data_IF_783407851081
#
_entry.id   IF_783407851081
#
_cell.length_a   1.000
_cell.length_b   1.000
_cell.length_c   1.000
_cell.angle_alpha   90.00
_cell.angle_beta   90.00
_cell.angle_gamma   90.00
#
_symmetry.space_group_name_H-M   'P 1'
#
loop_
_entity.id
_entity.type
_entity.pdbx_description
1 polymer ?
#
# COMPACT_ATOMS: atom_id res chain seq x y z
N UNK A 1 -39.09 4.73 0.53
CA UNK A 1 -37.54 4.38 -0.42
C UNK A 1 -36.61 5.09 -1.33
N UNK A 2 -37.81 6.13 -2.24
CA UNK A 2 -37.24 7.01 -3.42
C UNK A 2 -36.95 8.01 -3.10
N UNK A 3 -36.96 8.79 -2.25
CA UNK A 3 -36.70 10.22 -1.72
C UNK A 3 -35.06 9.79 -0.85
N UNK A 4 -35.17 8.99 -0.45
CA UNK A 4 -33.38 8.35 0.08
C UNK A 4 -32.42 8.25 -0.69
N UNK A 5 -33.41 7.37 -2.15
CA UNK A 5 -32.22 6.89 -3.16
C UNK A 5 -32.15 8.42 -3.72
N UNK A 6 -32.63 9.41 -4.08
CA UNK A 6 -32.69 10.64 -4.85
C UNK A 6 -31.55 11.43 -4.08
N UNK A 7 -31.82 11.51 -2.49
CA UNK A 7 -30.70 12.28 -2.10
C UNK A 7 -29.14 11.53 -2.15
N UNK A 8 -29.11 10.47 -1.94
CA UNK A 8 -27.98 9.75 -1.84
C UNK A 8 -27.01 10.18 -3.35
N UNK A 9 -27.74 9.93 -4.58
CA UNK A 9 -27.46 9.61 -5.90
C UNK A 9 -26.98 11.50 -5.94
N UNK A 10 -27.87 12.69 -5.42
CA UNK A 10 -27.44 13.82 -5.41
C UNK A 10 -26.22 13.90 -4.48
N UNK A 11 -26.12 13.68 -3.49
CA UNK A 11 -24.93 13.65 -2.75
C UNK A 11 -23.73 12.94 -3.55
N UNK A 12 -23.68 11.82 -3.76
CA UNK A 12 -22.26 11.41 -4.27
C UNK A 12 -22.08 12.24 -5.64
N UNK A 13 -23.08 12.54 -6.95
CA UNK A 13 -22.61 13.68 -7.98
C UNK A 13 -21.67 15.28 -7.14
N UNK A 14 -22.38 15.51 -6.12
CA UNK A 14 -21.93 16.85 -5.60
C UNK A 14 -20.36 16.80 -4.84
N UNK A 15 -20.24 15.47 -4.42
CA UNK A 15 -19.45 15.06 -3.82
C UNK A 15 -17.97 14.95 -4.85
N UNK A 16 -18.48 13.86 -5.76
CA UNK A 16 -17.72 13.97 -7.06
C UNK A 16 -16.80 15.40 -7.77
N UNK A 17 -18.13 16.24 -7.83
CA UNK A 17 -17.61 17.31 -8.29
C UNK A 17 -16.60 18.72 -7.58
N UNK A 18 -17.18 18.57 -6.35
CA UNK A 18 -15.90 18.78 -5.13
C UNK A 18 -14.97 18.30 -5.06
N UNK A 19 -14.01 17.14 -5.42
CA UNK A 19 -13.40 16.37 -5.03
C UNK A 19 -12.57 16.82 -6.26
N UNK A 20 -13.70 16.69 -7.49
CA UNK A 20 -12.20 16.84 -8.71
C UNK A 20 -12.14 18.60 -8.92
N UNK A 21 -12.83 19.41 -8.21
CA UNK A 21 -12.35 21.04 -8.08
C UNK A 21 -11.28 20.96 -6.81
N UNK A 22 -11.17 19.95 -5.87
CA UNK A 22 -10.56 20.65 -4.86
C UNK A 22 -8.88 19.52 -5.09
N UNK A 23 -8.79 18.64 -6.05
CA UNK A 23 -7.71 17.75 -5.97
C UNK A 23 -7.38 17.66 -7.83
N UNK A 24 -6.66 18.57 -8.06
CA UNK A 24 -6.05 19.17 -9.63
C UNK A 24 -5.06 17.92 -9.46
N UNK A 25 -4.86 16.95 -8.96
CA UNK A 25 -3.30 15.54 -9.29
C UNK A 25 -4.14 14.45 -8.92
N UNK A 26 -4.51 13.43 -10.25
CA UNK A 26 -4.85 12.52 -10.97
C UNK A 26 -4.72 11.21 -9.73
N UNK A 27 -5.26 11.15 -8.25
CA UNK A 27 -5.71 10.48 -7.32
C UNK A 27 -6.51 9.86 -7.31
N UNK A 28 -6.70 8.50 -7.38
CA UNK A 28 -7.62 7.49 -8.17
C UNK A 28 -8.29 6.88 -6.88
N UNK A 29 -9.48 7.85 -6.41
CA UNK A 29 -9.93 7.63 -4.81
C UNK A 29 -10.87 6.35 -5.49
N UNK A 30 -11.09 5.11 -4.43
CA UNK A 30 -11.55 4.11 -4.61
C UNK A 30 -12.56 4.61 -3.58
N UNK A 31 -12.75 5.05 -2.50
CA UNK A 31 -13.76 5.04 -1.44
C UNK A 31 -13.93 6.35 -1.14
N UNK A 32 -14.61 6.82 -0.52
CA UNK A 32 -15.53 8.09 -0.01
C UNK A 32 -16.33 7.86 0.93
N UNK A 33 -15.92 8.20 2.38
CA UNK A 33 -16.99 7.80 2.99
C UNK A 33 -17.40 9.13 4.13
N UNK A 34 -18.92 9.88 4.17
CA UNK A 34 -19.03 10.52 4.59
C UNK A 34 -19.32 10.31 6.82
N UNK A 35 -18.48 11.13 7.16
CA UNK A 35 -17.78 11.23 8.64
C UNK A 35 -18.47 12.52 8.96
N UNK A 36 -18.47 12.57 10.32
CA UNK A 36 -19.37 13.63 11.29
C UNK A 36 -17.84 13.58 12.28
N UNK A 37 -17.09 14.83 12.01
CA UNK A 37 -15.93 14.63 13.33
C UNK A 37 -17.01 15.26 14.57
N UNK A 38 -17.93 15.56 14.23
CA UNK A 38 -18.58 16.47 15.84
C UNK A 38 -18.50 15.11 17.17
N UNK A 39 -18.03 15.26 18.27
CA UNK A 39 -17.97 14.13 18.86
C UNK A 39 -19.61 13.59 19.13
N UNK A 40 -20.60 14.54 19.07
CA UNK A 40 -21.68 13.88 19.35
C UNK A 40 -22.42 13.16 18.24
N UNK A 41 -21.71 12.88 16.99
CA UNK A 41 -22.35 11.99 15.72
C UNK A 41 -23.78 12.11 15.87
N UNK A 42 -24.41 10.57 16.00
CA UNK A 42 -25.93 10.89 15.43
C UNK A 42 -26.43 11.71 16.48
N UNK A 43 -25.71 11.60 17.95
CA UNK A 43 -26.86 12.31 18.92
C UNK A 43 -27.10 13.72 18.18
N UNK A 44 -25.85 14.39 17.95
CA UNK A 44 -25.73 16.09 17.43
C UNK A 44 -26.79 16.29 16.40
N UNK A 45 -27.34 15.02 15.77
CA UNK A 45 -28.05 14.97 14.07
C UNK A 45 -29.75 15.10 15.11
N UNK A 46 -30.02 14.39 15.96
CA UNK A 46 -31.00 14.16 16.67
C UNK A 46 -31.21 15.50 17.35
N UNK A 47 -30.79 16.30 18.45
CA UNK A 47 -30.64 17.50 19.05
C UNK A 47 -30.73 18.48 17.93
N UNK A 48 -30.10 18.48 17.27
CA UNK A 48 -30.09 19.85 15.92
C UNK A 48 -31.52 19.97 14.95
N UNK A 49 -31.28 18.35 14.63
CA UNK A 49 -33.06 18.00 14.18
C UNK A 49 -34.41 18.63 15.19
N UNK A 50 -34.25 18.13 16.23
CA UNK A 50 -35.01 18.73 17.34
C UNK A 50 -35.38 20.17 17.43
N UNK A 51 -33.86 20.85 17.61
CA UNK A 51 -34.17 22.49 17.76
C UNK A 51 -33.94 22.91 16.77
N UNK A 52 -33.91 22.75 15.74
CA UNK A 52 -34.84 23.43 14.09
C UNK A 52 -36.51 23.07 14.03
N UNK A 53 -36.48 21.93 14.54
CA UNK A 53 -38.22 22.27 14.46
C UNK A 53 -38.52 22.62 16.05
N UNK A 54 -38.26 22.64 16.34
CA UNK A 54 -38.48 23.36 17.98
C UNK A 54 -38.47 25.34 17.07
N UNK A 55 -37.34 25.72 16.82
CA UNK A 55 -37.49 26.90 16.42
C UNK A 55 -38.56 27.41 15.25
N UNK A 56 -38.37 26.62 14.30
CA UNK A 56 -39.75 26.76 13.43
C UNK A 56 -41.03 26.46 13.78
N UNK A 57 -41.23 26.10 15.17
CA UNK A 57 -42.97 26.01 15.68
C UNK A 57 -42.70 27.08 16.09
N UNK A 58 -41.89 27.58 17.13
CA UNK A 58 -42.18 28.82 17.73
C UNK A 58 -42.15 30.27 16.67
N UNK A 59 -41.75 29.86 15.56
CA UNK A 59 -41.40 30.80 14.52
C UNK A 59 -42.75 31.07 14.08
N UNK A 60 -43.91 30.01 13.85
CA UNK A 60 -44.73 29.68 13.22
C UNK A 60 -46.03 30.34 14.61
N UNK A 61 -45.45 30.02 15.61
CA UNK A 61 -46.58 30.35 16.67
C UNK A 61 -46.87 31.90 16.79
N UNK A 62 -45.85 32.27 17.17
CA UNK A 62 -44.82 34.49 16.82
C UNK A 62 -45.49 35.12 15.85
N UNK A 63 -45.82 34.27 14.57
CA UNK A 63 -46.06 34.71 13.35
C UNK A 63 -47.55 34.56 13.38
N UNK A 64 -48.64 33.96 13.74
CA UNK A 64 -49.88 33.85 13.75
C UNK A 64 -50.97 35.04 13.41
N UNK A 65 -49.93 36.40 13.50
CA UNK A 65 -51.06 37.62 13.46
C UNK A 65 -50.54 38.47 12.09
N UNK A 66 -49.26 37.68 11.46
CA UNK A 66 -48.95 38.21 10.11
C UNK A 66 -49.61 38.06 8.97
N UNK A 67 -49.50 38.81 7.80
CA UNK A 67 -49.89 38.64 6.76
C UNK A 67 -49.14 37.01 5.98
N UNK A 68 -49.46 35.92 5.44
CA UNK A 68 -49.51 34.71 5.14
C UNK A 68 -48.01 34.67 4.40
N UNK A 69 -47.62 35.72 3.28
CA UNK A 69 -46.21 36.06 3.07
C UNK A 69 -45.14 36.29 3.82
N UNK A 70 -45.45 37.63 4.98
CA UNK A 70 -44.25 37.46 5.89
C UNK A 70 -44.31 36.10 6.54
N UNK A 71 -45.56 35.67 7.30
CA UNK A 71 -44.70 34.26 7.76
C UNK A 71 -44.03 33.29 7.35
N UNK A 72 -44.19 33.27 6.15
CA UNK A 72 -43.21 32.37 4.76
C UNK A 72 -41.97 32.50 5.09
N UNK A 73 -41.79 33.78 4.87
CA UNK A 73 -40.43 34.53 4.69
C UNK A 73 -39.74 34.66 6.20
N UNK A 74 -40.52 34.58 7.50
CA UNK A 74 -39.66 34.34 8.55
C UNK A 74 -39.49 33.44 9.19
N UNK A 75 -40.37 32.27 8.46
CA UNK A 75 -40.00 30.86 9.06
C UNK A 75 -38.92 30.48 8.08
N UNK A 76 -39.04 30.64 6.87
CA UNK A 76 -38.28 30.30 5.72
C UNK A 76 -36.76 30.88 6.31
N UNK A 77 -36.38 32.33 6.32
CA UNK A 77 -35.32 32.43 6.86
C UNK A 77 -34.69 31.95 8.11
N UNK A 78 -35.80 31.48 9.32
CA UNK A 78 -35.56 31.64 10.79
C UNK A 78 -34.58 29.89 10.49
N UNK A 79 -35.59 29.30 9.95
CA UNK A 79 -35.25 27.44 9.42
C UNK A 79 -34.26 27.81 8.46
N UNK A 80 -34.05 28.46 7.50
CA UNK A 80 -32.40 28.17 7.02
C UNK A 80 -31.37 28.94 7.30
N UNK A 81 -31.56 29.28 8.85
CA UNK A 81 -30.58 30.06 9.72
C UNK A 81 -30.08 29.14 10.47
N UNK A 82 -31.30 28.30 10.90
CA UNK A 82 -31.38 27.13 11.71
C UNK A 82 -30.56 26.19 10.98
N UNK A 83 -30.91 25.43 10.49
CA UNK A 83 -30.19 24.92 9.01
C UNK A 83 -28.68 24.78 8.92
N UNK A 84 -28.25 26.07 8.63
CA UNK A 84 -27.15 26.56 8.22
C UNK A 84 -26.08 26.31 9.62
N UNK A 85 -26.94 26.68 10.70
CA UNK A 85 -26.02 26.60 11.95
C UNK A 85 -25.85 25.26 12.68
N UNK A 86 -26.89 24.09 12.07
CA UNK A 86 -26.98 22.77 12.29
C UNK A 86 -25.73 22.28 11.67
N UNK A 87 -25.78 22.46 10.17
CA UNK A 87 -24.42 22.22 8.96
C UNK A 87 -23.12 22.59 9.52
N UNK A 88 -22.61 23.53 10.22
CA UNK A 88 -21.87 24.21 10.88
C UNK A 88 -21.57 23.49 12.12
N UNK A 89 -22.46 22.92 13.30
CA UNK A 89 -22.05 22.52 14.16
C UNK A 89 -21.71 20.95 13.88
N UNK A 90 -22.45 19.96 12.95
CA UNK A 90 -21.57 18.99 12.61
C UNK A 90 -20.57 18.31 12.41
N UNK A 91 -20.13 19.68 11.49
CA UNK A 91 -18.82 19.67 10.98
C UNK A 91 -18.99 18.29 10.13
N UNK A 92 -19.71 18.25 9.23
CA UNK A 92 -19.68 17.22 8.16
C UNK A 92 -18.19 16.93 6.80
N UNK A 93 -17.12 16.28 7.32
CA UNK A 93 -16.19 15.98 6.45
C UNK A 93 -16.48 14.62 5.93
N UNK A 94 -15.63 14.61 5.02
CA UNK A 94 -15.50 13.37 3.76
C UNK A 94 -14.08 12.63 3.76
N UNK A 95 -14.08 11.19 4.39
CA UNK A 95 -13.21 10.64 4.39
C UNK A 95 -12.59 9.92 3.16
N UNK A 96 -11.08 10.51 2.66
CA UNK A 96 -10.84 9.92 1.45
C UNK A 96 -9.98 8.88 1.49
N UNK A 97 -10.58 7.71 1.49
CA UNK A 97 -9.84 6.54 1.71
C UNK A 97 -8.53 6.49 -0.02
N UNK A 98 -7.53 6.73 0.48
CA UNK A 98 -6.35 6.58 -0.79
C UNK A 98 -5.48 5.04 -0.22
N UNK A 99 -6.17 4.06 -0.73
CA UNK A 99 -5.76 3.20 -0.73
C UNK A 99 -4.07 2.92 -1.95
N UNK A 100 -3.13 3.62 -0.92
CA UNK A 100 -1.56 3.75 -2.08
C UNK A 100 -1.59 1.55 -2.38
N UNK A 101 -1.70 1.72 -2.66
CA UNK A 101 -1.37 0.53 -3.31
C UNK A 101 0.71 -0.04 -3.46
N UNK A 102 0.78 -0.44 -2.50
CA UNK A 102 2.58 -0.76 -2.34
C UNK A 102 2.83 -1.75 -3.14
N UNK A 103 3.42 -1.64 -4.23
CA UNK A 103 3.71 -2.79 -5.15
C UNK A 103 5.05 -3.87 -4.43
N UNK A 104 4.43 -4.90 -4.24
CA UNK A 104 5.12 -5.92 -3.83
C UNK A 104 6.60 -6.16 -4.02
N UNK A 105 7.24 -6.76 -3.28
CA UNK A 105 8.56 -6.56 -3.95
C UNK A 105 9.21 -8.49 -3.92
N UNK A 106 10.06 -8.23 -4.48
CA UNK A 106 10.55 -8.99 -5.34
C UNK A 106 12.00 -8.98 -5.01
N UNK A 107 12.72 -10.11 -3.99
CA UNK A 107 14.06 -9.81 -3.83
C UNK A 107 14.78 -10.78 -4.40
N UNK A 108 16.07 -10.64 -5.48
CA UNK A 108 17.24 -11.25 -5.86
C UNK A 108 18.27 -10.81 -5.31
N UNK A 109 18.63 -12.39 -5.03
CA UNK A 109 19.66 -13.01 -3.84
C UNK A 109 20.93 -13.03 -4.90
N UNK A 110 22.06 -12.69 -5.28
CA UNK A 110 23.69 -13.41 -6.28
C UNK A 110 24.60 -13.57 -5.02
N UNK A 111 24.78 -14.75 -5.53
CA UNK A 111 26.04 -15.64 -4.52
C UNK A 111 27.59 -14.38 -5.19
N UNK A 112 27.80 -13.88 -4.10
CA UNK A 112 29.42 -13.62 -4.45
C UNK A 112 30.24 -13.88 -2.95
N UNK A 113 30.54 -15.38 -3.32
CA UNK A 113 31.35 -16.48 -3.00
C UNK A 113 32.68 -16.25 -4.05
N UNK A 114 33.60 -16.84 -3.12
CA UNK A 114 34.26 -17.38 -4.13
C UNK A 114 34.21 -18.69 -5.52
N UNK A 115 33.70 -19.22 -5.11
CA UNK A 115 33.02 -20.72 -5.75
C UNK A 115 32.43 -19.94 -7.05
N UNK A 116 31.89 -18.98 -6.78
CA UNK A 116 30.60 -18.10 -7.92
C UNK A 116 32.22 -17.78 -8.80
N UNK A 117 33.65 -17.42 -8.79
CA UNK A 117 34.70 -16.81 -9.49
C UNK A 117 35.27 -17.93 -10.57
N UNK A 118 35.04 -19.42 -10.27
CA UNK A 118 35.16 -20.75 -10.94
C UNK A 118 34.46 -20.34 -12.30
N UNK A 119 35.72 -20.68 -13.47
CA UNK A 119 34.79 -21.45 -14.39
C UNK A 119 34.73 -22.68 -14.57
N UNK A 120 33.47 -23.11 -15.24
CA UNK A 120 33.02 -24.71 -15.75
C UNK A 120 34.22 -25.28 -16.81
N UNK A 121 34.86 -24.50 -17.42
CA UNK A 121 35.78 -24.65 -18.56
C UNK A 121 36.77 -23.98 -18.41
N UNK A 122 38.03 -24.11 -19.07
CA UNK A 122 39.45 -23.68 -19.02
C UNK A 122 39.39 -22.52 -20.48
N UNK A 123 39.10 -21.23 -20.00
CA UNK A 123 38.72 -20.17 -20.39
C UNK A 123 37.60 -19.35 -20.72
N UNK A 124 36.41 -20.99 -20.38
CA UNK A 124 35.10 -20.00 -20.36
C UNK A 124 34.76 -18.81 -19.01
N UNK A 125 33.08 -18.56 -19.02
CA UNK A 125 32.93 -17.42 -18.84
C UNK A 125 32.77 -18.41 -17.13
N UNK A 126 33.21 -17.56 -15.98
CA UNK A 126 32.71 -17.75 -14.13
C UNK A 126 31.12 -17.59 -14.50
N UNK A 127 31.08 -18.85 -13.16
CA UNK A 127 29.96 -18.73 -12.77
C UNK A 127 28.67 -17.14 -12.31
N UNK A 128 29.91 -16.43 -12.06
CA UNK A 128 28.87 -15.00 -11.74
C UNK A 128 29.39 -14.27 -12.94
N UNK A 129 29.59 -14.37 -13.79
CA UNK A 129 30.02 -14.12 -15.02
C UNK A 129 28.44 -14.45 -16.30
N UNK A 130 28.28 -15.88 -15.63
CA UNK A 130 26.80 -16.02 -16.11
C UNK A 130 26.09 -15.71 -15.84
N UNK A 131 25.79 -15.74 -14.62
CA UNK A 131 24.43 -15.02 -13.11
C UNK A 131 24.21 -13.67 -14.02
N UNK A 132 25.21 -12.82 -13.93
CA UNK A 132 25.17 -11.11 -14.55
C UNK A 132 24.44 -11.57 -16.33
N UNK A 133 25.06 -12.19 -16.98
CA UNK A 133 24.24 -12.10 -18.68
C UNK A 133 23.24 -12.76 -18.31
N UNK A 134 22.72 -13.71 -17.34
CA UNK A 134 21.28 -14.18 -17.33
C UNK A 134 20.30 -12.44 -16.89
N UNK A 135 20.86 -12.15 -15.93
CA UNK A 135 20.20 -10.72 -15.42
C UNK A 135 19.80 -9.94 -16.65
N UNK A 136 20.85 -9.61 -17.15
CA UNK A 136 21.20 -8.62 -18.51
C UNK A 136 20.34 -9.01 -19.47
N UNK A 137 20.22 -10.36 -19.78
CA UNK A 137 19.45 -11.17 -20.71
C UNK A 137 17.75 -10.85 -20.37
N UNK A 138 17.82 -10.76 -18.97
CA UNK A 138 16.16 -11.06 -18.56
C UNK A 138 15.47 -9.46 -18.34
N UNK A 139 16.44 -8.25 -18.78
CA UNK A 139 15.81 -7.09 -18.67
C UNK A 139 14.54 -6.69 -19.15
N UNK A 140 14.66 -7.01 -20.07
CA UNK A 140 13.20 -7.01 -21.01
C UNK A 140 11.80 -7.46 -19.64
N UNK A 141 12.04 -8.61 -19.23
CA UNK A 141 10.79 -9.35 -18.15
C UNK A 141 11.26 -8.59 -16.78
N UNK A 142 12.29 -8.33 -16.42
CA UNK A 142 12.37 -7.73 -15.42
C UNK A 142 12.14 -6.17 -15.72
N UNK A 143 11.88 -5.53 -16.35
CA UNK A 143 11.40 -4.16 -16.76
C UNK A 143 9.71 -4.01 -16.61
N UNK A 144 9.33 -5.32 -17.37
CA UNK A 144 7.71 -5.94 -17.22
C UNK A 144 7.60 -6.01 -16.02
N UNK A 145 8.13 -6.46 -15.19
CA UNK A 145 7.80 -7.03 -13.65
C UNK A 145 7.85 -5.70 -13.05
N UNK A 146 8.87 -4.80 -12.81
CA UNK A 146 8.75 -3.71 -12.28
C UNK A 146 7.46 -2.65 -12.03
N UNK A 147 6.46 -3.05 -13.13
CA UNK A 147 5.14 -2.19 -13.50
C UNK A 147 4.32 -2.26 -12.19
N UNK A 148 4.52 -3.76 -11.93
CA UNK A 148 3.60 -4.24 -10.63
C UNK A 148 4.37 -4.57 -9.75
N UNK A 149 5.42 -4.86 -9.50
CA UNK A 149 6.27 -5.04 -8.29
C UNK A 149 7.80 -4.08 -8.24
N UNK A 150 8.21 -3.72 -7.08
CA UNK A 150 9.31 -3.44 -6.99
C UNK A 150 10.53 -4.33 -6.94
N UNK A 151 11.62 -4.55 -7.69
CA UNK A 151 12.79 -5.13 -7.76
C UNK A 151 14.04 -5.31 -6.68
N UNK A 152 14.25 -5.69 -5.67
CA UNK A 152 15.23 -5.46 -4.74
C UNK A 152 16.32 -6.25 -4.78
N UNK A 153 17.87 -5.64 -5.19
CA UNK A 153 18.76 -6.44 -5.59
C UNK A 153 19.87 -6.98 -4.23
N UNK A 154 20.53 -8.06 -4.68
CA UNK A 154 21.47 -8.17 -3.12
C UNK A 154 22.14 -9.11 -3.17
N UNK A 155 23.80 -8.83 -2.85
CA UNK A 155 24.47 -9.70 -2.95
C UNK A 155 24.58 -10.45 -1.76
N UNK A 156 24.77 -11.78 -1.54
CA UNK A 156 25.37 -12.51 -0.34
C UNK A 156 26.54 -13.42 -0.39
N UNK A 157 27.26 -13.58 0.77
CA UNK A 157 27.91 -14.48 1.18
C UNK A 157 28.56 -14.82 2.33
N UNK A 158 29.29 -14.24 3.29
CA UNK A 158 29.89 -13.87 4.45
C UNK A 158 28.64 -13.14 4.98
N UNK A 159 28.21 -12.01 4.20
CA UNK A 159 26.92 -10.80 4.88
C UNK A 159 26.27 -10.62 3.37
N UNK A 160 25.11 -9.73 3.64
CA UNK A 160 23.94 -9.52 2.92
C UNK A 160 24.11 -7.96 2.86
N UNK A 161 24.33 -7.52 1.26
CA UNK A 161 24.42 -6.11 0.87
C UNK A 161 23.63 -6.03 -0.31
N UNK A 162 22.74 -4.74 0.11
CA UNK A 162 21.96 -4.29 -1.12
C UNK A 162 22.93 -3.51 -2.48
N UNK A 163 22.70 -4.04 -3.32
CA UNK A 163 23.22 -3.70 -4.60
C UNK A 163 22.70 -3.28 -5.62
N UNK A 164 22.82 -2.53 -6.69
CA UNK A 164 22.54 -2.35 -8.20
C UNK A 164 23.16 -3.46 -9.24
N UNK A 165 21.96 -3.96 -9.89
CA UNK A 165 21.99 -4.35 -11.40
C UNK A 165 23.79 -4.11 -12.35
N UNK A 166 23.55 -2.85 -12.09
CA UNK A 166 24.78 -2.40 -12.99
C UNK A 166 26.11 -2.19 -11.94
N UNK A 167 26.04 -2.16 -10.29
CA UNK A 167 27.23 -2.56 -9.89
C UNK A 167 27.64 -3.89 -9.62
N UNK A 168 26.75 -5.13 -9.74
CA UNK A 168 27.38 -6.52 -10.03
C UNK A 168 28.30 -6.61 -11.42
N UNK A 169 28.71 -5.39 -11.85
CA UNK A 169 29.25 -5.83 -13.84
C UNK A 169 30.82 -5.46 -13.21
N UNK A 170 30.90 -5.31 -12.75
CA UNK A 170 32.86 -4.80 -12.08
C UNK A 170 33.55 -5.39 -10.61
N UNK A 171 32.80 -6.27 -9.85
CA UNK A 171 33.80 -6.81 -8.59
C UNK A 171 33.63 -8.39 -8.75
N UNK A 172 35.21 -8.97 -8.85
CA UNK A 172 35.17 -10.32 -8.53
C UNK A 172 34.57 -11.05 -7.43
N UNK A 173 33.92 -12.03 -7.00
CA UNK A 173 33.09 -12.76 -6.31
C UNK A 173 34.24 -12.87 -4.98
N UNK A 174 34.39 -12.34 -3.51
CA UNK A 174 35.30 -12.58 -3.08
C UNK A 174 34.65 -13.08 -1.79
N UNK A 175 33.76 -13.06 -1.79
CA UNK A 175 33.37 -14.31 -0.22
C UNK A 175 33.72 -15.49 0.06
N UNK A 176 34.11 -15.29 1.11
CA UNK A 176 34.51 -16.75 1.90
C UNK A 176 33.96 -18.06 2.03
N UNK A 177 32.59 -17.87 2.18
CA UNK A 177 31.19 -18.60 2.41
C UNK A 177 30.13 -18.30 1.68
N UNK A 178 29.65 -19.48 2.15
CA UNK A 178 27.99 -19.04 0.86
C UNK A 178 27.32 -19.32 2.13
N UNK A 179 26.60 -18.45 2.62
CA UNK A 179 25.64 -18.91 4.31
C UNK A 179 24.52 -18.40 3.60
N UNK A 180 23.51 -19.12 2.82
CA UNK A 180 22.09 -19.00 2.56
C UNK A 180 21.17 -19.04 3.14
N UNK A 181 20.98 -19.48 4.30
CA UNK A 181 20.04 -19.56 5.50
C UNK A 181 20.04 -17.93 5.80
N UNK A 182 21.42 -17.30 6.25
CA UNK A 182 21.80 -16.24 6.39
C UNK A 182 21.16 -15.23 5.80
N UNK A 183 21.55 -15.11 4.51
CA UNK A 183 20.84 -14.10 3.27
C UNK A 183 19.53 -14.26 3.27
N UNK A 184 18.78 -15.15 3.47
CA UNK A 184 17.09 -15.65 3.39
C UNK A 184 16.29 -14.95 4.77
N UNK A 185 17.48 -14.95 6.04
CA UNK A 185 17.13 -14.36 7.27
C UNK A 185 17.07 -13.07 7.16
N UNK A 186 17.92 -12.08 6.83
CA UNK A 186 18.26 -11.18 6.37
C UNK A 186 16.96 -10.40 5.83
N UNK A 187 16.25 -11.39 4.43
CA UNK A 187 15.08 -11.03 3.74
C UNK A 187 14.32 -11.01 4.61
N UNK A 188 13.82 -12.11 5.29
CA UNK A 188 12.52 -12.08 5.96
C UNK A 188 12.08 -10.85 7.10
N UNK A 189 13.55 -10.75 7.46
CA UNK A 189 13.80 -9.73 9.11
C UNK A 189 13.53 -8.57 8.04
N UNK A 190 13.99 -8.11 6.78
CA UNK A 190 13.93 -6.69 5.93
C UNK A 190 12.77 -6.72 5.35
N UNK A 191 12.07 -7.12 5.32
CA UNK A 191 10.78 -7.42 4.44
C UNK A 191 9.64 -7.47 5.77
N UNK A 192 9.65 -8.06 6.29
CA UNK A 192 8.84 -8.33 8.07
C UNK A 192 7.34 -7.12 8.20
N UNK A 193 6.62 -8.17 7.63
CA UNK A 193 5.01 -6.70 7.83
C UNK A 193 4.67 -6.48 5.96
N UNK A 194 5.77 -6.67 5.39
CA UNK A 194 5.50 -6.07 3.75
C UNK A 194 5.34 -7.02 3.19
N UNK A 195 4.81 -6.87 2.00
CA UNK A 195 4.12 -7.72 0.69
C UNK A 195 5.50 -8.47 0.16
N UNK A 196 5.77 -9.01 0.27
CA UNK A 196 7.15 -10.06 -0.39
C UNK A 196 6.70 -10.81 -1.02
N UNK A 197 6.48 -10.60 -2.70
CA UNK A 197 6.13 -11.87 -3.68
C UNK A 197 6.84 -12.61 -3.97
N UNK A 198 8.25 -12.90 -3.77
CA UNK A 198 8.82 -14.12 -3.92
C UNK A 198 10.44 -13.69 -3.93
N UNK A 199 11.61 -14.52 -4.05
CA UNK A 199 12.94 -14.83 -3.53
C UNK A 199 13.36 -15.47 -4.90
N UNK A 200 14.01 -14.76 -5.39
CA UNK A 200 14.99 -15.49 -6.38
C UNK A 200 16.31 -15.27 -6.18
N UNK A 201 17.00 -16.65 -6.04
CA UNK A 201 18.31 -17.32 -5.74
C UNK A 201 19.20 -17.48 -6.61
N UNK A 202 19.97 -16.88 -7.00
CA UNK A 202 21.10 -17.22 -7.80
C UNK A 202 22.36 -17.74 -7.12
N UNK A 203 22.71 -18.53 -7.26
CA UNK A 203 23.93 -19.36 -6.73
C UNK A 203 24.08 -20.65 -7.30
N UNK A 204 25.20 -21.37 -6.92
CA UNK A 204 26.05 -22.53 -7.32
C UNK A 204 25.73 -23.55 -6.72
N UNK A 205 25.15 -23.33 -5.71
CA UNK A 205 24.39 -24.40 -4.52
C UNK A 205 25.60 -25.10 -3.46
N UNK A 206 26.62 -24.49 -3.84
CA UNK A 206 27.78 -24.75 -2.87
C UNK A 206 27.29 -24.15 -1.53
N UNK A 207 26.49 -24.16 -0.60
CA UNK A 207 26.49 -23.51 0.45
C UNK A 207 27.25 -24.48 1.78
N UNK A 208 28.01 -23.16 2.50
CA UNK A 208 28.77 -24.03 3.72
C UNK A 208 27.75 -23.23 4.87
N UNK A 209 27.37 -23.83 5.18
CA UNK A 209 26.98 -24.06 6.93
C UNK A 209 25.47 -24.85 7.00
N UNK A 210 24.92 -24.05 7.58
CA UNK A 210 22.99 -25.15 8.37
C UNK A 210 22.43 -25.31 6.89
N UNK A 211 23.07 -25.34 5.42
CA UNK A 211 22.25 -25.80 4.88
C UNK A 211 23.38 -27.16 3.76
N UNK A 212 24.44 -27.64 4.48
CA UNK A 212 24.99 -28.52 3.86
C UNK A 212 24.45 -29.71 3.68
N UNK A 213 25.18 -30.70 3.10
CA UNK A 213 24.62 -31.92 2.89
C UNK A 213 24.11 -32.79 3.97
N UNK A 214 25.12 -32.39 5.02
CA UNK A 214 24.81 -32.95 6.61
C UNK A 214 23.32 -32.70 7.09
N UNK A 215 22.71 -31.29 6.65
CA UNK A 215 22.04 -30.71 7.42
C UNK A 215 20.43 -31.65 7.75
N UNK A 216 19.75 -31.49 9.10
CA UNK A 216 18.78 -32.26 9.06
C UNK A 216 17.25 -31.54 7.87
N UNK A 217 16.90 -32.20 7.21
CA UNK A 217 15.91 -31.70 6.27
C UNK A 217 14.93 -31.40 6.65
N UNK A 218 14.26 -31.83 8.22
CA UNK A 218 13.15 -31.44 8.87
C UNK A 218 13.27 -29.73 9.01
N UNK A 219 14.60 -29.76 9.20
CA UNK A 219 15.01 -27.87 9.91
C UNK A 219 15.21 -27.27 8.85
N UNK A 220 15.43 -27.87 7.38
CA UNK A 220 15.72 -26.56 6.48
C UNK A 220 14.62 -26.28 6.10
N UNK A 221 13.34 -27.56 5.60
CA UNK A 221 11.88 -27.57 5.63
C UNK A 221 10.83 -27.04 6.22
N UNK A 222 11.32 -26.78 7.68
CA UNK A 222 10.32 -25.54 8.54
C UNK A 222 11.42 -24.45 8.36
N UNK A 223 12.25 -24.28 8.53
CA UNK A 223 12.70 -22.87 7.88
C UNK A 223 12.35 -22.24 6.36
N UNK A 224 12.24 -22.72 5.69
CA UNK A 224 11.88 -22.48 4.35
C UNK A 224 10.22 -22.51 4.30
N UNK A 225 9.41 -22.96 5.23
CA UNK A 225 7.97 -22.77 5.65
C UNK A 225 7.92 -21.29 6.10
N UNK A 226 8.55 -21.22 7.06
CA UNK A 226 8.65 -19.93 8.10
C UNK A 226 8.87 -18.48 7.17
N UNK A 227 9.43 -18.63 5.98
CA UNK A 227 9.52 -17.43 4.85
C UNK A 227 8.18 -17.17 4.54
N UNK A 228 7.49 -17.90 4.63
CA UNK A 228 5.69 -17.34 3.95
C UNK A 228 5.95 -16.94 2.49
N UNK A 229 6.79 -17.06 2.21
CA UNK A 229 7.28 -16.60 0.71
C UNK A 229 8.24 -17.41 -0.10
N UNK A 230 7.68 -17.77 -1.35
CA UNK A 230 8.32 -18.53 -2.54
C UNK A 230 9.85 -18.50 -2.52
N UNK A 231 10.51 -19.44 -2.79
CA UNK A 231 11.76 -19.01 -3.18
C UNK A 231 11.89 -19.87 -4.51
N UNK A 232 12.17 -19.10 -5.38
CA UNK A 232 12.79 -19.78 -6.47
C UNK A 232 14.62 -19.79 -6.93
N UNK A 233 14.81 -20.99 -7.16
CA UNK A 233 16.67 -21.03 -7.75
C UNK A 233 17.10 -21.29 -9.10
N UNK A 234 17.69 -20.37 -9.03
CA UNK A 234 18.96 -20.45 -10.79
C UNK A 234 19.98 -21.04 -10.83
#
# INVERSE_FOLDING_TARGET
GAIAAVGALAGEGLIALTVRLAAPCQADFHAYRWVFLSPWGRFGLYLGGSAVAGIVLLAWRASRGASAWRRATLIGLRGGAAVVAMVVFLEPAVELRQVAREPNRIAILIDDSKSMSLAEAPGGPTRIERARRLINDSQGTLTDLERDHKIDYYTFSDTVAATNPHALAGDPAQGKSTLIRKALEYVRARYEGRDLAGVVLVSDGAATGSFDEDSDDGAVHDFLRSLETRVHTV
#
